data_IF_716916794588
#
_entry.id   IF_716916794588
#
_cell.length_a   1.000
_cell.length_b   1.000
_cell.length_c   1.000
_cell.angle_alpha   90.00
_cell.angle_beta   90.00
_cell.angle_gamma   90.00
#
_symmetry.space_group_name_H-M   'P 1'
#
loop_
_entity.id
_entity.type
_entity.pdbx_description
1 polymer ?
#
# COMPACT_ATOMS: atom_id res chain seq x y z
N UNK A 1 -28.95 -25.82 -53.39
CA UNK A 1 -30.34 -25.24 -52.83
C UNK A 1 -31.33 -26.07 -52.81
N UNK A 2 -31.52 -26.32 -51.25
CA UNK A 2 -32.87 -26.80 -51.00
C UNK A 2 -32.50 -27.11 -49.25
N UNK A 3 -33.42 -26.00 -48.52
CA UNK A 3 -33.29 -25.81 -47.35
C UNK A 3 -34.47 -26.76 -47.16
N UNK A 4 -34.35 -27.52 -45.99
CA UNK A 4 -35.78 -28.51 -45.56
C UNK A 4 -35.05 -27.92 -43.66
N UNK A 5 -36.43 -27.52 -43.60
CA UNK A 5 -36.61 -27.12 -41.90
C UNK A 5 -37.35 -28.87 -41.45
N UNK A 6 -37.19 -29.12 -39.96
CA UNK A 6 -37.56 -30.23 -39.71
C UNK A 6 -37.16 -30.01 -38.01
N UNK A 7 -38.95 -29.80 -37.82
CA UNK A 7 -38.72 -29.61 -36.50
C UNK A 7 -38.83 -30.33 -35.31
N UNK A 8 -38.61 -30.42 -33.98
CA UNK A 8 -38.81 -31.47 -33.23
C UNK A 8 -39.94 -31.18 -31.93
N UNK A 9 -40.69 -32.21 -31.72
CA UNK A 9 -41.83 -31.47 -31.02
C UNK A 9 -41.47 -31.41 -29.56
N UNK A 10 -42.41 -31.14 -28.66
CA UNK A 10 -42.12 -30.83 -27.34
C UNK A 10 -42.54 -32.08 -26.33
N UNK A 11 -41.90 -32.62 -25.33
CA UNK A 11 -42.75 -33.39 -24.75
C UNK A 11 -43.67 -32.95 -23.71
N UNK A 12 -44.65 -33.11 -23.78
CA UNK A 12 -46.05 -32.79 -22.84
C UNK A 12 -45.82 -33.19 -20.95
N UNK A 13 -46.39 -32.43 -20.37
CA UNK A 13 -46.74 -32.93 -19.36
C UNK A 13 -46.83 -33.77 -18.80
N UNK A 14 -46.49 -34.52 -17.46
CA UNK A 14 -47.47 -35.13 -16.42
C UNK A 14 -47.20 -35.21 -15.25
N UNK A 15 -48.14 -34.74 -14.03
CA UNK A 15 -48.17 -34.68 -12.64
C UNK A 15 -47.87 -35.60 -12.14
N UNK A 16 -46.89 -35.67 -10.83
CA UNK A 16 -46.83 -36.86 -9.81
C UNK A 16 -46.78 -35.70 -8.20
N UNK A 17 -47.79 -35.77 -7.69
CA UNK A 17 -48.10 -35.74 -6.12
C UNK A 17 -46.71 -35.85 -5.20
N UNK A 18 -46.62 -35.33 -4.44
CA UNK A 18 -46.65 -34.87 -2.56
C UNK A 18 -45.51 -35.75 -2.43
N UNK A 19 -44.61 -35.16 -2.00
CA UNK A 19 -43.95 -35.73 -0.83
C UNK A 19 -43.40 -34.63 0.09
N UNK A 20 -43.38 -34.56 1.12
CA UNK A 20 -43.02 -33.60 2.34
C UNK A 20 -41.66 -33.09 2.23
N UNK A 21 -41.74 -32.29 2.51
CA UNK A 21 -40.39 -31.27 2.78
C UNK A 21 -39.59 -32.16 4.33
N UNK A 22 -38.75 -32.29 4.33
CA UNK A 22 -37.87 -32.57 5.47
C UNK A 22 -37.39 -31.15 6.10
N UNK A 23 -37.66 -30.45 7.11
CA UNK A 23 -37.38 -29.41 7.85
C UNK A 23 -36.07 -29.95 8.70
N UNK A 24 -35.03 -28.92 7.69
CA UNK A 24 -33.56 -28.66 7.89
C UNK A 24 -33.34 -27.56 8.79
N UNK A 25 -33.89 -27.81 9.84
CA UNK A 25 -32.56 -27.08 10.81
C UNK A 25 -31.48 -27.40 11.25
N UNK A 26 -30.43 -26.46 10.63
CA UNK A 26 -29.18 -26.99 11.06
C UNK A 26 -27.99 -25.90 10.21
N UNK A 27 -27.23 -25.41 11.29
CA UNK A 27 -26.38 -24.76 10.79
C UNK A 27 -25.94 -23.57 10.47
N UNK A 28 -26.68 -22.46 10.53
CA UNK A 28 -25.64 -21.12 10.11
C UNK A 28 -24.99 -21.03 11.45
N UNK A 29 -24.01 -21.72 10.65
CA UNK A 29 -22.40 -21.44 11.41
C UNK A 29 -22.01 -20.57 10.01
N UNK A 30 -22.58 -18.80 10.89
CA UNK A 30 -21.84 -18.07 10.08
C UNK A 30 -20.18 -17.97 10.50
N UNK A 31 -19.28 -18.40 9.81
CA UNK A 31 -18.05 -17.65 10.12
C UNK A 31 -18.13 -16.47 9.80
N UNK A 32 -17.97 -15.78 11.73
CA UNK A 32 -18.07 -14.21 11.56
C UNK A 32 -16.57 -14.17 10.98
N UNK A 33 -16.20 -14.25 10.29
CA UNK A 33 -14.90 -13.11 9.30
C UNK A 33 -15.16 -11.41 10.27
N UNK A 34 -14.91 -11.00 10.69
CA UNK A 34 -14.27 -9.98 11.78
C UNK A 34 -14.34 -9.25 10.91
N UNK A 35 -15.11 -8.55 10.48
CA UNK A 35 -15.01 -7.27 9.55
C UNK A 35 -13.85 -5.99 10.53
N UNK A 36 -12.87 -6.58 10.45
CA UNK A 36 -11.94 -5.58 11.18
C UNK A 36 -12.08 -4.14 10.23
N UNK A 37 -12.61 -3.12 11.49
CA UNK A 37 -13.07 -1.62 10.82
C UNK A 37 -12.15 -1.10 10.92
N UNK A 38 -12.05 0.14 9.75
CA UNK A 38 -10.79 1.21 9.13
C UNK A 38 -10.14 1.78 11.01
N UNK A 39 -11.05 1.62 11.85
CA UNK A 39 -10.58 2.07 13.08
C UNK A 39 -9.42 1.36 13.84
N UNK A 40 -9.32 -0.24 13.49
CA UNK A 40 -8.74 -0.60 14.09
C UNK A 40 -7.37 -0.97 13.70
N UNK A 41 -7.19 -0.35 12.27
CA UNK A 41 -6.12 0.14 11.31
C UNK A 41 -5.12 1.41 11.83
N UNK A 42 -5.83 2.13 12.33
CA UNK A 42 -5.12 3.35 12.97
C UNK A 42 -4.12 2.95 14.16
N UNK A 43 -4.81 1.52 14.98
CA UNK A 43 -3.65 1.57 16.37
C UNK A 43 -2.71 0.81 16.38
N UNK A 44 -2.03 0.71 14.97
CA UNK A 44 -0.77 0.13 14.93
C UNK A 44 -0.01 1.27 15.05
N UNK A 45 0.64 1.14 16.96
CA UNK A 45 1.56 2.22 16.64
C UNK A 45 2.98 1.50 16.08
N UNK A 46 3.46 2.56 15.41
CA UNK A 46 5.04 2.05 14.27
C UNK A 46 5.69 1.79 15.87
N UNK A 47 6.38 0.80 15.33
CA UNK A 47 7.45 0.69 16.22
C UNK A 47 8.46 1.53 16.62
N UNK A 48 9.68 1.59 17.66
CA UNK A 48 10.23 2.25 17.71
C UNK A 48 11.54 2.32 16.88
N UNK A 49 11.27 3.92 16.70
CA UNK A 49 12.11 4.27 15.50
C UNK A 49 11.25 4.54 14.19
N UNK A 50 10.47 4.44 14.27
CA UNK A 50 9.35 4.91 12.92
C UNK A 50 8.94 6.20 13.10
N UNK A 51 9.05 6.89 12.24
CA UNK A 51 8.19 8.32 12.40
C UNK A 51 6.73 7.89 10.72
N UNK A 52 5.65 8.46 11.29
CA UNK A 52 5.04 9.02 11.04
C UNK A 52 4.63 10.27 10.23
N UNK A 53 4.26 10.30 9.06
CA UNK A 53 3.90 11.79 8.27
C UNK A 53 2.61 11.48 7.73
N UNK A 54 1.99 12.75 7.01
CA UNK A 54 0.67 12.44 6.73
C UNK A 54 0.88 13.35 5.35
N UNK A 55 1.15 13.01 4.36
CA UNK A 55 1.10 13.88 2.57
C UNK A 55 -0.08 15.19 2.69
N UNK A 56 -0.01 16.29 2.11
CA UNK A 56 -0.80 16.64 2.05
C UNK A 56 -1.86 16.78 1.08
N UNK A 57 -1.84 15.21 0.61
CA UNK A 57 -3.23 15.01 -0.33
C UNK A 57 -3.59 13.76 1.01
N UNK A 58 -2.93 13.29 2.22
CA UNK A 58 -3.91 12.44 3.68
C UNK A 58 -3.00 11.10 3.11
N UNK A 59 -2.05 10.86 2.37
CA UNK A 59 -1.96 9.49 2.36
C UNK A 59 -1.17 9.83 3.68
N UNK A 60 -0.78 8.22 4.23
CA UNK A 60 0.09 7.85 5.59
C UNK A 60 1.93 7.84 4.87
N UNK A 61 2.77 8.22 4.93
CA UNK A 61 4.03 7.92 5.30
C UNK A 61 4.95 7.69 6.42
N UNK A 62 5.28 6.27 6.32
CA UNK A 62 6.12 5.87 7.39
C UNK A 62 7.70 6.02 6.77
N UNK A 63 8.55 6.23 7.87
CA UNK A 63 10.35 6.78 7.85
C UNK A 63 10.40 5.77 9.19
N UNK A 64 11.30 4.59 8.38
CA UNK A 64 12.78 4.02 9.41
C UNK A 64 13.62 5.21 9.60
N UNK A 65 13.94 5.04 10.70
CA UNK A 65 15.57 5.73 11.38
C UNK A 65 16.45 5.23 11.87
N UNK A 66 16.24 3.92 11.78
CA UNK A 66 17.58 3.09 11.83
C UNK A 66 17.47 1.26 10.82
N UNK A 67 18.82 0.79 11.29
CA UNK A 67 18.46 -0.53 10.45
C UNK A 67 17.25 -1.52 11.04
N UNK A 68 16.67 -1.80 12.48
CA UNK A 68 16.11 -2.10 12.46
C UNK A 68 14.58 -1.66 12.34
N UNK A 69 14.03 -0.33 12.25
CA UNK A 69 13.26 0.60 11.78
C UNK A 69 12.91 0.04 10.42
N UNK A 70 13.74 0.23 9.70
CA UNK A 70 13.65 -0.28 8.29
C UNK A 70 13.20 -1.71 7.45
N UNK A 71 13.87 -2.59 8.56
CA UNK A 71 13.38 -3.86 8.43
C UNK A 71 11.47 -4.53 8.59
N UNK A 72 11.10 -3.18 9.85
CA UNK A 72 9.91 -3.61 10.17
C UNK A 72 8.92 -2.47 9.19
N UNK A 73 9.58 -1.73 9.04
CA UNK A 73 8.97 -0.38 8.13
C UNK A 73 8.32 -1.32 6.67
N UNK A 74 9.85 -1.90 6.26
CA UNK A 74 9.42 -2.47 4.75
C UNK A 74 8.96 -4.37 5.05
N UNK A 75 9.48 -5.15 5.63
CA UNK A 75 8.47 -6.28 5.51
C UNK A 75 7.60 -6.47 6.58
N UNK A 76 7.36 -5.90 7.89
CA UNK A 76 6.30 -6.34 8.65
C UNK A 76 5.10 -4.96 8.59
N UNK A 77 5.55 -3.99 8.46
CA UNK A 77 4.61 -3.10 8.50
C UNK A 77 3.94 -2.77 7.22
N UNK A 78 4.51 -2.95 6.13
CA UNK A 78 4.43 -2.44 4.71
C UNK A 78 3.30 -3.43 4.17
N UNK A 79 2.62 -3.04 3.52
CA UNK A 79 1.17 -4.14 2.54
C UNK A 79 2.00 -4.05 1.09
N UNK A 80 1.85 -4.88 0.18
CA UNK A 80 2.16 -5.57 -1.06
C UNK A 80 2.01 -4.38 -2.04
N UNK A 81 1.24 -3.31 -1.31
CA UNK A 81 0.54 -2.54 -2.89
C UNK A 81 0.88 -1.13 -2.27
N UNK A 82 1.89 -1.08 -0.90
CA UNK A 82 2.06 -0.16 -0.30
C UNK A 82 3.66 0.73 -1.73
N UNK A 83 3.85 1.69 -1.58
CA UNK A 83 4.62 2.30 -2.16
C UNK A 83 6.11 2.07 -1.41
N UNK A 84 7.23 1.96 -1.66
CA UNK A 84 8.44 1.97 -0.60
C UNK A 84 9.00 2.91 -1.95
N UNK A 85 10.00 3.63 -0.71
CA UNK A 85 11.40 4.50 -1.25
C UNK A 85 12.37 4.61 -0.43
N UNK A 86 13.47 4.89 -1.51
CA UNK A 86 14.87 5.02 -0.75
C UNK A 86 15.69 5.69 -1.42
N UNK A 87 16.46 6.94 -0.79
CA UNK A 87 17.58 7.66 -1.63
C UNK A 87 18.43 6.91 -2.03
N UNK A 88 19.28 7.26 -3.05
CA UNK A 88 20.88 6.19 -3.07
C UNK A 88 21.52 6.31 -2.26
N UNK A 89 22.43 5.34 -1.95
CA UNK A 89 23.27 5.31 -0.85
C UNK A 89 22.55 5.05 0.35
N UNK A 90 23.45 5.04 1.98
CA UNK A 90 22.80 4.63 2.87
C UNK A 90 21.42 5.77 3.12
N UNK A 91 20.56 5.31 4.27
CA UNK A 91 19.36 6.29 4.59
C UNK A 91 18.28 5.56 5.12
N UNK A 92 17.10 5.83 5.21
CA UNK A 92 16.09 5.85 5.36
C UNK A 92 15.17 4.62 4.42
N UNK A 93 14.01 3.70 4.89
CA UNK A 93 12.94 3.22 3.77
C UNK A 93 11.76 4.11 4.40
N UNK A 94 11.40 4.16 3.24
CA UNK A 94 10.03 5.21 3.88
C UNK A 94 9.32 4.43 2.40
N UNK A 95 7.62 4.22 3.49
CA UNK A 95 6.48 3.87 2.81
C UNK A 95 5.39 4.57 2.34
N UNK A 96 4.77 4.95 1.27
CA UNK A 96 3.88 5.22 1.38
C UNK A 96 2.47 3.83 1.58
N UNK A 97 1.55 4.18 2.63
CA UNK A 97 0.52 3.72 2.36
C UNK A 97 -0.61 3.76 1.39
N UNK A 98 -1.04 2.77 1.00
CA UNK A 98 -1.70 2.62 -0.48
C UNK A 98 -3.26 1.76 -0.18
N UNK A 99 -3.97 2.50 0.71
CA UNK A 99 -5.21 1.42 1.09
C UNK A 99 -6.59 1.40 -0.23
N UNK A 100 -6.07 2.32 -1.15
CA UNK A 100 -6.85 2.43 -2.32
C UNK A 100 -6.20 1.24 -3.62
N UNK A 101 -5.13 0.82 -3.42
CA UNK A 101 -4.59 0.38 -4.10
C UNK A 101 -3.96 0.47 -5.74
N UNK A 102 -4.11 1.98 -5.75
CA UNK A 102 -3.75 2.20 -6.95
C UNK A 102 -1.82 1.94 -7.40
N UNK A 103 -2.07 2.14 -9.27
CA UNK A 103 -0.96 1.71 -9.56
C UNK A 103 0.13 2.35 -9.59
N UNK A 104 0.20 3.89 -9.51
CA UNK A 104 0.34 4.63 -8.87
C UNK A 104 1.02 5.62 -7.70
N UNK A 105 1.51 6.34 -7.40
CA UNK A 105 1.43 7.26 -6.37
C UNK A 105 0.88 8.21 -6.60
N UNK A 106 0.10 9.15 -5.61
CA UNK A 106 0.20 10.72 -6.20
C UNK A 106 1.56 11.07 -6.46
N UNK A 107 1.39 12.47 -7.18
CA UNK A 107 2.64 13.08 -7.47
C UNK A 107 3.35 13.91 -6.55
N UNK A 108 2.23 14.59 -5.46
CA UNK A 108 2.29 15.17 -4.21
C UNK A 108 2.91 14.33 -2.99
N UNK A 109 2.13 13.04 -2.70
CA UNK A 109 2.72 11.99 -1.94
C UNK A 109 4.05 11.67 -2.28
N UNK A 110 4.13 11.07 -3.20
CA UNK A 110 5.56 10.66 -3.98
C UNK A 110 6.83 11.89 -3.80
N UNK A 111 6.83 12.72 -4.25
CA UNK A 111 7.43 14.14 -4.05
C UNK A 111 8.07 14.22 -2.61
N UNK A 112 6.70 14.30 -1.94
CA UNK A 112 7.22 14.44 -0.42
C UNK A 112 7.48 13.43 0.60
N UNK A 113 6.99 12.22 -0.24
CA UNK A 113 7.87 10.79 1.03
C UNK A 113 9.36 11.11 -0.08
N UNK A 114 9.64 10.90 -1.17
CA UNK A 114 11.38 11.17 -1.65
C UNK A 114 12.01 12.09 -1.33
N UNK A 115 11.47 13.58 -0.63
CA UNK A 115 11.95 14.45 -0.26
C UNK A 115 12.57 14.38 1.16
N UNK A 116 11.71 12.95 1.83
CA UNK A 116 11.85 12.70 3.18
C UNK A 116 13.02 11.61 3.07
N UNK A 117 12.92 10.69 2.02
CA UNK A 117 13.83 9.83 1.79
C UNK A 117 15.46 10.46 1.45
N UNK A 118 15.56 11.39 1.04
CA UNK A 118 16.79 12.56 0.23
C UNK A 118 17.19 13.09 2.07
N UNK A 119 16.06 13.44 2.08
CA UNK A 119 16.40 14.23 4.09
C UNK A 119 17.15 13.42 4.92
N UNK A 120 16.29 12.18 4.98
CA UNK A 120 17.19 11.13 6.24
C UNK A 120 17.75 10.06 5.31
N UNK A 121 19.31 10.75 4.37
CA UNK A 121 20.27 9.55 3.44
C UNK A 121 21.57 10.52 3.79
N UNK A 122 21.97 9.72 3.16
CA UNK A 122 23.49 10.49 3.13
C UNK A 122 23.77 11.46 1.96
N UNK A 123 22.47 11.96 1.28
CA UNK A 123 22.35 13.33 0.22
C UNK A 123 21.37 14.24 0.93
N UNK A 124 21.62 14.46 2.04
CA UNK A 124 20.68 15.42 2.75
C UNK A 124 21.48 17.08 2.58
N UNK A 125 22.73 16.76 2.29
CA UNK A 125 23.44 18.14 1.96
C UNK A 125 22.89 18.18 -0.14
N UNK A 126 22.94 17.85 -0.83
CA UNK A 126 22.37 17.83 -1.84
C UNK A 126 21.56 18.64 -2.28
N UNK A 127 21.55 19.32 -3.46
CA UNK A 127 20.84 20.60 -4.13
C UNK A 127 19.50 18.87 -4.64
N UNK A 128 19.66 18.16 -5.39
CA UNK A 128 18.74 17.06 -5.24
C UNK A 128 19.39 15.40 -5.57
N UNK A 129 18.77 14.83 -5.11
CA UNK A 129 18.71 13.31 -5.02
C UNK A 129 17.81 12.16 -5.83
N UNK A 130 18.37 11.57 -6.55
CA UNK A 130 17.89 10.34 -6.98
C UNK A 130 17.07 9.59 -6.22
N UNK A 131 15.85 9.26 -6.52
CA UNK A 131 15.09 8.02 -5.08
C UNK A 131 14.44 7.48 -6.09
N UNK A 132 14.58 5.90 -5.26
CA UNK A 132 14.11 4.52 -6.30
C UNK A 132 12.58 4.55 -5.46
N UNK A 133 11.81 4.27 -6.35
CA UNK A 133 10.41 4.40 -5.75
C UNK A 133 9.91 2.50 -6.10
N UNK A 134 8.86 2.01 -5.75
CA UNK A 134 8.29 0.93 -6.24
C UNK A 134 7.25 0.50 -5.54
N UNK A 135 6.59 -0.45 -5.78
CA UNK A 135 5.87 -0.86 -4.96
C UNK A 135 5.87 -2.34 -4.02
N UNK A 136 5.90 -1.85 -2.65
CA UNK A 136 6.42 -3.31 -1.96
C UNK A 136 6.24 -4.61 -2.05
N UNK A 137 5.46 -5.58 -2.91
CA UNK A 137 5.73 -6.46 -3.79
C UNK A 137 6.70 -6.89 -4.81
N UNK A 138 7.69 -5.63 -5.08
CA UNK A 138 8.80 -5.82 -5.68
C UNK A 138 10.03 -5.83 -4.55
N UNK A 139 10.27 -5.21 -3.74
CA UNK A 139 11.34 -5.73 -2.63
C UNK A 139 11.24 -6.76 -2.24
N UNK A 140 12.62 -6.93 -2.27
CA UNK A 140 12.90 -8.74 -1.35
C UNK A 140 13.97 -8.45 -0.48
N UNK A 141 13.95 -9.56 0.37
CA UNK A 141 15.35 -9.39 1.79
C UNK A 141 16.33 -10.51 1.01
N UNK A 142 17.22 -10.13 0.74
CA UNK A 142 18.55 -11.04 0.70
C UNK A 142 18.50 -11.93 1.66
N UNK A 143 18.56 -13.47 1.53
CA UNK A 143 18.72 -14.42 2.16
C UNK A 143 19.93 -14.52 3.30
N UNK A 144 20.93 -13.90 2.84
CA UNK A 144 22.20 -13.17 3.88
C UNK A 144 22.14 -11.76 4.03
N UNK A 145 22.53 -11.38 4.78
CA UNK A 145 23.15 -10.22 4.73
C UNK A 145 22.14 -9.00 5.79
N UNK A 146 22.83 -7.08 5.92
CA UNK A 146 22.55 -7.02 7.41
C UNK A 146 21.43 -6.65 7.06
N UNK A 147 20.17 -6.02 8.08
CA UNK A 147 19.10 -5.60 8.54
C UNK A 147 18.99 -4.30 7.77
N UNK A 148 17.97 -4.09 6.89
CA UNK A 148 17.62 -3.38 5.98
C UNK A 148 18.09 -3.30 4.66
N UNK A 149 18.96 -4.19 4.59
CA UNK A 149 19.46 -4.68 2.62
C UNK A 149 18.66 -5.18 2.24
N UNK A 150 18.01 -4.92 1.22
CA UNK A 150 16.53 -5.20 0.06
C UNK A 150 17.43 -4.83 -1.54
N UNK A 151 17.02 -5.71 -2.01
CA UNK A 151 17.00 -5.59 -3.72
C UNK A 151 15.93 -5.41 -4.06
N UNK A 152 15.50 -4.25 -5.69
CA UNK A 152 14.26 -4.13 -5.96
C UNK A 152 14.25 -5.42 -7.39
N UNK A 153 13.09 -6.09 -7.47
CA UNK A 153 12.86 -6.65 -9.00
C UNK A 153 12.17 -5.12 -10.14
N UNK A 154 11.93 -4.07 -9.65
CA UNK A 154 11.62 -3.08 -10.23
C UNK A 154 11.94 -1.89 -9.70
N UNK A 155 12.12 -0.68 -10.04
CA UNK A 155 12.39 0.42 -9.45
C UNK A 155 12.46 1.63 -10.17
N UNK A 156 11.25 2.48 -10.21
CA UNK A 156 11.31 3.95 -10.76
C UNK A 156 12.33 4.67 -10.24
N UNK A 157 13.05 5.73 -10.72
CA UNK A 157 13.62 6.74 -10.06
C UNK A 157 13.04 8.18 -10.50
N UNK A 158 12.76 9.17 -9.25
CA UNK A 158 12.25 10.09 -8.70
C UNK A 158 13.18 11.34 -8.84
N UNK A 159 13.56 12.48 -9.31
CA UNK A 159 14.57 13.35 -8.43
C UNK A 159 13.77 14.18 -7.15
N UNK A 160 14.51 14.58 -6.06
CA UNK A 160 13.67 15.13 -5.30
C UNK A 160 14.91 15.87 -4.23
N UNK A 161 14.46 17.12 -3.73
CA UNK A 161 15.16 18.17 -2.93
C UNK A 161 14.83 17.33 -1.72
N UNK A 162 16.38 16.97 -0.82
CA UNK A 162 16.16 16.82 0.53
C UNK A 162 15.43 18.07 1.06
N UNK A 163 14.21 17.86 2.04
CA UNK A 163 13.71 18.75 2.60
C UNK A 163 12.97 18.91 4.13
N UNK A 164 13.86 19.22 5.04
CA UNK A 164 13.43 18.77 6.83
C UNK A 164 11.51 18.40 6.84
N UNK A 165 11.13 17.68 7.59
CA UNK A 165 9.94 17.51 8.10
C UNK A 165 8.87 18.28 8.29
N UNK A 166 9.69 19.44 8.96
CA UNK A 166 9.26 20.90 10.15
C UNK A 166 8.78 21.80 8.74
N UNK A 167 10.01 21.66 7.76
CA UNK A 167 9.56 22.53 6.33
C UNK A 167 9.02 22.17 5.25
N UNK A 168 8.62 21.00 5.03
CA UNK A 168 7.63 20.30 4.25
C UNK A 168 6.08 20.11 5.03
N UNK A 169 6.01 19.88 5.95
CA UNK A 169 4.77 19.96 6.62
C UNK A 169 4.46 21.04 7.81
N UNK A 170 5.14 21.92 7.06
CA UNK A 170 4.82 23.53 7.87
C UNK A 170 3.34 23.71 7.58
N UNK A 171 2.43 24.84 8.29
CA UNK A 171 1.27 24.94 8.20
C UNK A 171 1.42 26.17 7.45
N UNK A 172 0.34 26.34 6.24
CA UNK A 172 0.66 27.83 5.59
C UNK A 172 0.57 28.79 6.28
N UNK A 173 1.71 29.72 5.74
CA UNK A 173 1.61 30.95 6.75
C UNK A 173 0.65 31.90 6.64
N UNK A 174 -0.73 32.60 7.66
CA UNK A 174 -1.43 33.33 7.67
C UNK A 174 -0.99 34.56 6.61
N UNK A 175 -1.72 34.09 5.96
CA UNK A 175 -2.28 35.51 4.75
C UNK A 175 -2.48 36.79 5.39
N UNK A 176 -1.68 37.59 5.47
CA UNK A 176 -2.09 39.25 6.32
C UNK A 176 -2.90 39.39 4.87
N UNK A 177 -4.00 39.83 5.27
CA UNK A 177 -4.70 40.56 4.41
C UNK A 177 -4.76 41.85 4.82
N UNK A 178 -3.72 42.65 3.73
CA UNK A 178 -3.86 44.40 3.79
C UNK A 178 -5.24 44.92 3.56
#
# INVERSE_FOLDING_TARGET
>A
SRWTSTEAPLPTEKSATGKEMPSIESANRSSKKSRRTRHDQDKLMPGAGIEVFTSSDGFKIFVGRNADANERVTHKLARPNDFWLHAEGPGSHVVIRNPGRIKEPSQVALQEAASLAAYFSSARGATKANVRWTQVKHVRKPRKGPKGQVYLRRANTTLAEPVSPKVLFAPPKPTKHV
#
